data_IF_908123091931
#
_entry.id   IF_908123091931
#
_cell.length_a   1.000
_cell.length_b   1.000
_cell.length_c   1.000
_cell.angle_alpha   90.00
_cell.angle_beta   90.00
_cell.angle_gamma   90.00
#
_symmetry.space_group_name_H-M   'P 1'
#
loop_
_entity.id
_entity.type
_entity.pdbx_description
1 polymer ?
#
# COMPACT_ATOMS: atom_id res chain seq x y z
N UNK A 1 -9.99 -12.31 -3.41
CA UNK A 1 -8.28 -12.52 -3.51
C UNK A 1 -8.12 -12.39 -2.17
N UNK A 2 -7.26 -13.39 -1.84
CA UNK A 2 -6.52 -12.46 -0.56
C UNK A 2 -5.15 -11.61 -0.78
N UNK A 3 -5.40 -10.47 -0.62
CA UNK A 3 -3.90 -9.16 -0.64
C UNK A 3 -3.52 -9.36 0.80
N UNK A 4 -2.26 -9.05 0.67
CA UNK A 4 -1.52 -8.61 2.13
C UNK A 4 -0.85 -7.29 1.86
N UNK A 5 -0.65 -6.91 2.78
CA UNK A 5 0.17 -5.64 2.82
C UNK A 5 0.34 -5.00 4.17
N UNK A 6 2.02 -4.79 4.48
CA UNK A 6 2.71 -4.62 5.52
C UNK A 6 3.09 -3.07 5.12
N UNK A 7 2.60 -1.83 5.82
CA UNK A 7 2.93 -0.15 5.99
C UNK A 7 4.27 -0.27 6.44
N UNK A 8 4.96 0.54 5.68
CA UNK A 8 6.35 1.08 6.32
C UNK A 8 6.37 2.48 6.28
N UNK A 9 6.49 2.51 7.49
CA UNK A 9 6.60 4.06 7.92
C UNK A 9 7.88 4.67 7.98
N UNK A 10 8.26 5.84 7.32
CA UNK A 10 9.52 6.22 7.72
C UNK A 10 10.67 5.83 6.52
N UNK A 11 9.95 6.55 5.28
CA UNK A 11 11.50 6.99 4.27
C UNK A 11 11.81 8.60 4.75
N UNK A 12 13.03 8.50 4.53
CA UNK A 12 13.22 10.47 4.52
C UNK A 12 13.11 10.77 3.67
N UNK A 13 12.58 10.62 2.65
CA UNK A 13 11.83 11.45 1.49
C UNK A 13 10.02 11.88 1.75
N UNK A 14 9.89 11.80 2.51
CA UNK A 14 8.09 12.03 3.05
C UNK A 14 6.90 10.73 2.28
N UNK A 15 7.89 9.63 1.90
CA UNK A 15 7.22 8.62 1.77
C UNK A 15 6.14 7.72 2.27
N UNK A 16 5.08 7.23 2.24
CA UNK A 16 4.66 5.56 2.57
C UNK A 16 4.60 4.66 1.36
N UNK A 17 5.65 3.68 2.18
CA UNK A 17 5.72 2.13 1.79
C UNK A 17 4.47 1.32 1.92
N UNK A 18 4.13 0.68 0.81
CA UNK A 18 3.04 -0.40 0.76
C UNK A 18 3.79 -1.94 0.24
N UNK A 19 3.67 -2.78 1.00
CA UNK A 19 3.98 -3.97 0.22
C UNK A 19 2.48 -4.62 -0.39
N UNK A 20 2.67 -4.87 -1.87
CA UNK A 20 1.26 -5.64 -2.04
C UNK A 20 1.33 -6.97 -3.00
N UNK A 21 1.22 -8.26 -2.07
CA UNK A 21 0.82 -9.28 -3.07
C UNK A 21 -0.44 -9.59 -3.23
N UNK A 22 -0.26 -10.08 -4.60
CA UNK A 22 -1.14 -10.47 -5.36
C UNK A 22 -1.59 -12.28 -5.05
N UNK A 23 -2.33 -13.04 -5.09
CA UNK A 23 -2.81 -14.07 -5.45
C UNK A 23 -2.04 -14.79 -6.33
N UNK A 24 -1.81 -16.12 -5.95
CA UNK A 24 -1.38 -16.68 -7.09
C UNK A 24 -2.19 -16.57 -8.63
N UNK A 25 -1.55 -16.54 -9.44
CA UNK A 25 -1.85 -16.40 -11.10
C UNK A 25 -2.23 -15.15 -11.33
N UNK A 26 -1.92 -13.93 -10.93
CA UNK A 26 -1.57 -12.70 -10.76
C UNK A 26 -0.86 -11.71 -10.79
N UNK A 27 -0.11 -11.12 -11.60
CA UNK A 27 1.35 -10.41 -12.37
C UNK A 27 1.17 -9.28 -11.52
N UNK A 28 1.66 -8.82 -10.37
CA UNK A 28 1.83 -7.87 -9.55
C UNK A 28 2.24 -6.51 -10.60
N UNK A 29 3.23 -6.54 -11.77
CA UNK A 29 3.35 -5.70 -12.93
C UNK A 29 1.92 -5.08 -13.88
N UNK A 30 0.82 -5.59 -13.56
CA UNK A 30 -0.91 -5.69 -14.10
C UNK A 30 -1.05 -4.89 -13.16
N UNK A 31 -0.67 -4.18 -11.96
CA UNK A 31 -1.63 -3.61 -11.04
C UNK A 31 -1.59 -2.09 -11.79
N UNK A 32 -2.85 -1.69 -12.11
CA UNK A 32 -2.93 0.04 -12.66
C UNK A 32 -2.66 1.08 -11.02
N UNK A 33 -1.61 1.00 -11.25
CA UNK A 33 -1.45 2.38 -10.31
C UNK A 33 -1.95 3.37 -10.12
N UNK A 34 -2.53 3.75 -11.56
CA UNK A 34 -3.53 5.00 -11.61
C UNK A 34 -4.72 4.54 -10.68
N UNK A 35 -5.15 4.17 -10.53
CA UNK A 35 -6.21 3.14 -9.69
C UNK A 35 -6.22 2.74 -7.89
N UNK A 36 -5.23 2.51 -7.58
CA UNK A 36 -4.24 2.48 -6.20
C UNK A 36 -4.94 3.46 -5.45
N UNK A 37 -5.36 3.18 -4.49
CA UNK A 37 -5.71 4.40 -3.56
C UNK A 37 -5.53 3.37 -2.24
N UNK A 38 -4.61 4.47 -1.18
CA UNK A 38 -4.82 3.73 0.48
C UNK A 38 -5.29 5.50 0.99
N UNK A 39 -6.76 4.96 1.70
CA UNK A 39 -7.55 5.42 2.47
C UNK A 39 -8.06 7.35 1.56
N UNK A 40 -8.31 7.02 0.16
CA UNK A 40 -8.29 7.54 -0.68
C UNK A 40 -7.44 8.40 -1.21
N UNK A 41 -6.08 8.20 -0.73
CA UNK A 41 -4.64 9.19 -1.42
C UNK A 41 -4.37 7.61 -2.44
N UNK A 42 -3.91 8.47 -3.44
CA UNK A 42 -4.04 8.10 -4.99
C UNK A 42 -2.03 7.79 -4.76
N UNK A 43 -1.61 6.68 -5.10
CA UNK A 43 -0.47 5.98 -5.56
C UNK A 43 0.03 6.87 -6.10
N UNK A 44 1.48 7.00 -5.95
CA UNK A 44 2.69 7.79 -6.99
C UNK A 44 2.77 6.89 -8.01
N UNK A 45 2.84 7.50 -9.04
CA UNK A 45 3.04 7.29 -9.99
C UNK A 45 4.36 6.17 -10.68
N UNK A 46 5.72 6.62 -10.05
CA UNK A 46 6.70 5.79 -9.34
C UNK A 46 7.29 6.89 -8.13
N UNK A 47 8.34 5.91 -7.47
CA UNK A 47 8.58 4.75 -7.93
C UNK A 47 7.84 3.18 -7.55
N UNK A 48 7.58 2.76 -8.28
CA UNK A 48 7.08 1.10 -7.89
C UNK A 48 7.58 0.20 -8.08
N UNK A 49 8.83 -0.78 -7.06
CA UNK A 49 9.57 -2.03 -7.07
C UNK A 49 8.96 -2.93 -6.74
N UNK A 50 9.24 -4.35 -7.42
CA UNK A 50 9.26 -5.47 -6.81
C UNK A 50 9.93 -6.19 -7.02
N UNK A 51 9.99 -7.09 -5.73
CA UNK A 51 10.61 -7.79 -4.67
C UNK A 51 9.99 -9.00 -3.93
N UNK A 52 9.69 -9.69 -4.10
CA UNK A 52 9.68 -11.00 -2.35
C UNK A 52 10.27 -11.09 -1.26
N UNK A 53 9.53 -10.27 -0.32
CA UNK A 53 9.92 -9.30 0.82
C UNK A 53 9.84 -10.59 2.01
N UNK A 54 9.20 -11.29 1.55
CA UNK A 54 8.87 -12.35 2.68
C UNK A 54 9.39 -13.48 2.52
N UNK A 55 9.90 -13.93 0.91
CA UNK A 55 10.83 -15.11 0.82
C UNK A 55 9.81 -16.41 0.61
N UNK A 56 8.01 -15.84 0.03
CA UNK A 56 7.15 -17.08 -0.37
C UNK A 56 7.20 -17.69 -1.82
N UNK A 57 8.40 -16.92 -2.41
CA UNK A 57 8.26 -17.06 -3.78
C UNK A 57 7.54 -16.25 -4.65
N UNK A 58 6.27 -15.54 -4.56
CA UNK A 58 5.86 -14.84 -4.87
C UNK A 58 6.49 -13.12 -4.98
N UNK A 59 5.89 -12.29 -5.42
CA UNK A 59 6.91 -10.96 -5.89
C UNK A 59 5.32 -9.99 -5.30
N UNK A 60 5.98 -9.27 -4.61
CA UNK A 60 5.09 -8.29 -3.75
C UNK A 60 5.38 -6.65 -4.99
N UNK A 61 4.51 -6.03 -5.63
CA UNK A 61 4.37 -4.40 -5.98
C UNK A 61 4.54 -3.74 -4.48
N UNK A 62 6.10 -3.14 -4.43
CA UNK A 62 5.75 -2.03 -3.34
C UNK A 62 5.41 -0.72 -3.89
N UNK A 63 4.58 0.23 -3.11
CA UNK A 63 3.49 1.07 -4.08
C UNK A 63 3.97 1.99 -2.85
N UNK A 64 4.26 3.28 -3.39
CA UNK A 64 4.18 4.41 -2.50
C UNK A 64 3.41 5.43 -2.75
N UNK A 65 3.10 6.27 -1.23
CA UNK A 65 2.14 7.25 -1.13
C UNK A 65 2.82 8.46 -0.73
N UNK A 66 2.12 10.04 -0.61
CA UNK A 66 2.40 10.58 0.25
C UNK A 66 2.43 10.61 1.58
N UNK A 67 2.99 10.77 2.50
CA UNK A 67 2.82 11.04 3.82
C UNK A 67 2.35 11.57 4.33
N UNK A 68 2.34 12.79 3.94
CA UNK A 68 1.23 14.13 4.53
C UNK A 68 -0.10 13.93 3.94
N UNK A 69 -0.31 13.46 3.14
CA UNK A 69 -1.54 13.69 2.86
C UNK A 69 -2.10 12.15 3.18
N UNK A 70 -1.40 11.18 3.35
CA UNK A 70 -2.03 9.74 4.25
C UNK A 70 -2.34 10.43 5.59
N UNK A 71 -1.21 11.09 6.43
CA UNK A 71 -1.33 11.31 7.76
C UNK A 71 -2.38 11.80 8.01
N UNK A 72 -2.79 13.10 7.05
CA UNK A 72 -4.10 13.99 6.99
C UNK A 72 -5.36 12.77 7.05
N UNK A 73 -5.12 12.03 6.43
CA UNK A 73 -6.49 11.05 6.51
C UNK A 73 -6.57 10.45 6.96
N UNK A 74 -5.95 10.19 8.08
CA UNK A 74 -5.95 9.20 9.28
C UNK A 74 -6.82 9.94 10.58
N UNK A 75 -7.67 8.78 11.00
CA UNK A 75 -8.25 9.17 12.41
C UNK A 75 -6.97 9.39 13.59
N UNK A 76 -7.70 10.01 14.79
CA UNK A 76 -6.87 10.05 15.85
C UNK A 76 -6.90 9.07 16.72
N UNK A 77 -6.65 8.09 16.45
CA UNK A 77 -6.58 6.62 16.98
C UNK A 77 -5.65 5.70 16.99
N UNK A 78 -6.10 4.70 18.53
CA UNK A 78 -4.94 4.24 18.51
C UNK A 78 -4.92 2.83 17.67
N UNK A 79 -5.49 2.39 16.99
CA UNK A 79 -5.77 1.28 16.00
C UNK A 79 -6.31 1.89 14.81
N UNK A 80 -5.89 1.87 13.44
CA UNK A 80 -6.05 2.75 12.42
C UNK A 80 -6.39 1.86 11.42
N UNK A 81 -7.73 1.34 11.04
CA UNK A 81 -8.32 0.51 10.05
C UNK A 81 -7.46 1.26 8.64
N UNK A 82 -6.81 0.71 8.09
CA UNK A 82 -6.65 1.39 6.25
C UNK A 82 -7.13 0.48 5.04
N UNK A 83 -7.35 1.22 4.18
CA UNK A 83 -8.12 0.31 3.30
C UNK A 83 -7.17 0.84 2.09
N UNK A 84 -7.03 0.12 1.07
CA UNK A 84 -5.90 -0.11 0.38
C UNK A 84 -6.99 -0.91 -1.12
N UNK A 85 -7.26 0.10 -2.32
CA UNK A 85 -8.11 -0.09 -3.17
C UNK A 85 -7.51 0.01 -4.62
N UNK A 86 -7.38 -1.11 -5.40
CA UNK A 86 -7.20 -0.81 -6.64
C UNK A 86 -7.10 -2.14 -7.83
N UNK A 87 -7.05 -1.84 -9.16
CA UNK A 87 -7.02 -2.63 -10.11
C UNK A 87 -6.19 -3.49 -10.85
N UNK A 88 -6.32 -4.68 -11.21
CA UNK A 88 -5.46 -5.54 -11.77
C UNK A 88 -5.61 -5.38 -13.57
N UNK A 89 -5.20 -4.71 -14.18
CA UNK A 89 -5.58 -4.43 -15.45
C UNK A 89 -6.05 -5.71 -16.14
N UNK A 90 -7.13 -5.43 -16.84
CA UNK A 90 -8.20 -6.15 -17.41
C UNK A 90 -8.61 -7.30 -16.99
N UNK A 91 -8.77 -7.47 -15.55
CA UNK A 91 -8.42 -9.00 -14.96
C UNK A 91 -9.47 -8.77 -13.67
N UNK A 92 -9.29 -7.64 -12.53
CA UNK A 92 -10.10 -7.64 -11.13
C UNK A 92 -9.86 -6.23 -10.26
N UNK A 93 -11.10 -5.80 -9.88
CA UNK A 93 -10.84 -4.88 -8.46
C UNK A 93 -10.54 -5.52 -7.15
N UNK A 94 -9.62 -4.87 -6.64
CA UNK A 94 -8.96 -5.25 -5.06
C UNK A 94 -9.41 -4.09 -4.21
N UNK A 95 -10.10 -4.96 -2.95
CA UNK A 95 -10.03 -3.63 -2.20
C UNK A 95 -9.76 -4.90 -0.68
N UNK A 96 -8.34 -4.42 0.26
CA UNK A 96 -8.05 -4.88 1.52
C UNK A 96 -7.99 -3.54 2.69
N UNK A 97 -8.28 -4.00 3.70
CA UNK A 97 -8.34 -3.67 4.85
C UNK A 97 -7.24 -4.16 5.83
N UNK A 98 -6.32 -2.77 6.17
CA UNK A 98 -5.34 -3.65 7.45
C UNK A 98 -5.33 -2.79 8.32
N UNK A 99 -4.70 -3.11 9.55
CA UNK A 99 -4.94 -2.62 10.75
C UNK A 99 -3.25 -1.87 11.47
N UNK A 100 -3.19 -0.78 11.58
CA UNK A 100 -2.21 -0.07 11.57
C UNK A 100 -2.22 0.00 13.72
N UNK A 101 -1.02 -0.78 14.20
CA UNK A 101 -1.08 -0.28 15.42
C UNK A 101 0.08 0.81 15.86
N UNK A 102 0.21 2.16 16.79
CA UNK A 102 1.24 2.40 17.56
C UNK A 102 1.85 3.39 16.16
N UNK A 103 1.14 4.16 15.59
CA UNK A 103 1.59 4.85 14.81
C UNK A 103 1.81 6.29 14.93
N UNK A 104 3.17 6.60 16.11
CA UNK A 104 3.08 7.30 16.90
C UNK A 104 3.62 8.85 16.06
N UNK A 105 2.80 10.14 16.22
CA UNK A 105 2.44 11.22 15.52
C UNK A 105 4.16 11.32 15.84
N UNK A 106 5.12 11.49 14.72
CA UNK A 106 6.08 11.95 14.62
C UNK A 106 5.54 14.06 14.66
N UNK A 107 6.09 14.75 15.54
CA UNK A 107 5.76 15.75 15.60
C UNK A 107 6.63 16.35 14.65
N UNK A 108 6.30 17.60 13.62
CA UNK A 108 7.53 17.80 12.87
C UNK A 108 8.39 19.08 14.11
#
# INVERSE_FOLDING_TARGET
FSVDFSPKFAHRDGTVEVALQLPDHHDPKKVLLSTVTLEGVPALDEPVYYHDMNRDGHMEAILQFDLRSFLAALPDVDVIPVTLTGEVEDTVWFTRVEFLRGVARVDP
#
